data_IF_026655313529
#
_entry.id   IF_026655313529
#
_cell.length_a   1.000
_cell.length_b   1.000
_cell.length_c   1.000
_cell.angle_alpha   90.00
_cell.angle_beta   90.00
_cell.angle_gamma   90.00
#
_symmetry.space_group_name_H-M   'P 1'
#
loop_
_entity.id
_entity.type
_entity.pdbx_description
1 polymer ?
#
# COMPACT_ATOMS: atom_id res chain seq x y z
N UNK A 1 -32.71 3.26 -19.37
CA UNK A 1 -31.88 2.40 -19.14
C UNK A 1 -30.41 2.97 -19.04
N UNK A 2 -29.88 4.14 -19.98
CA UNK A 2 -28.36 4.69 -19.84
C UNK A 2 -28.47 5.49 -18.77
N UNK A 3 -28.95 6.10 -17.92
CA UNK A 3 -29.04 6.75 -16.67
C UNK A 3 -28.63 6.19 -15.59
N UNK A 4 -29.09 4.64 -15.15
CA UNK A 4 -29.07 3.89 -14.23
C UNK A 4 -27.27 3.10 -14.32
N UNK A 5 -26.73 3.69 -15.77
CA UNK A 5 -25.17 2.28 -16.07
C UNK A 5 -24.52 4.14 -15.76
N UNK A 6 -24.29 5.07 -15.61
CA UNK A 6 -23.63 6.12 -15.52
C UNK A 6 -23.76 6.67 -13.99
N UNK A 7 -25.06 6.34 -13.48
CA UNK A 7 -25.23 6.10 -11.87
C UNK A 7 -24.37 5.20 -11.31
N UNK A 8 -24.55 3.90 -11.45
CA UNK A 8 -23.52 2.70 -11.10
C UNK A 8 -21.86 2.87 -11.20
N UNK A 9 -21.62 3.57 -12.08
CA UNK A 9 -20.41 3.52 -12.81
C UNK A 9 -19.88 4.76 -11.77
N UNK A 10 -20.32 5.92 -11.74
CA UNK A 10 -20.15 6.91 -11.06
C UNK A 10 -19.85 6.43 -9.04
N UNK A 11 -20.60 5.47 -8.62
CA UNK A 11 -20.73 4.70 -7.50
C UNK A 11 -19.52 3.49 -7.51
N UNK A 12 -19.45 3.08 -8.18
CA UNK A 12 -18.29 2.61 -8.82
C UNK A 12 -16.92 2.88 -8.44
N UNK A 13 -16.87 4.43 -9.27
CA UNK A 13 -15.62 4.88 -8.99
C UNK A 13 -15.31 5.59 -7.34
N UNK A 14 -16.52 6.22 -6.88
CA UNK A 14 -16.46 7.07 -5.84
C UNK A 14 -16.10 5.91 -4.53
N UNK A 15 -16.89 4.43 -4.70
CA UNK A 15 -16.33 3.33 -4.17
C UNK A 15 -14.37 2.96 -4.25
N UNK A 16 -14.21 2.88 -5.57
CA UNK A 16 -12.73 2.40 -5.37
C UNK A 16 -11.90 3.57 -5.23
N UNK A 17 -12.21 5.44 -4.96
CA UNK A 17 -11.22 6.31 -4.81
C UNK A 17 -11.59 5.74 -3.10
N UNK A 18 -12.78 5.66 -2.24
CA UNK A 18 -12.84 5.67 -0.60
C UNK A 18 -12.11 4.26 -0.52
N UNK A 19 -11.33 3.49 -1.51
CA UNK A 19 -10.62 2.28 -1.17
C UNK A 19 -9.76 2.46 -1.12
N UNK A 20 -9.23 3.50 -2.05
CA UNK A 20 -8.11 3.97 -2.03
C UNK A 20 -7.50 5.31 -0.93
N UNK A 21 -8.51 5.97 -0.49
CA UNK A 21 -8.33 6.77 0.80
C UNK A 21 -8.18 6.17 1.82
N UNK A 22 -8.85 5.10 1.91
CA UNK A 22 -8.73 4.32 3.52
C UNK A 22 -7.52 3.61 3.38
N UNK A 23 -6.86 2.99 2.15
CA UNK A 23 -5.33 2.50 1.76
C UNK A 23 -4.31 3.15 2.34
N UNK A 24 -4.53 4.48 1.71
CA UNK A 24 -3.75 5.57 2.29
C UNK A 24 -3.86 5.50 3.66
N UNK A 25 -4.71 5.79 3.94
CA UNK A 25 -4.79 5.90 5.43
C UNK A 25 -4.27 4.87 6.30
N UNK A 26 -4.25 3.80 6.19
CA UNK A 26 -3.64 2.38 6.74
C UNK A 26 -1.92 2.53 6.56
N UNK A 27 -1.87 3.23 5.59
CA UNK A 27 -0.33 2.93 4.94
C UNK A 27 0.02 4.51 6.40
N UNK A 28 -0.46 5.49 6.60
CA UNK A 28 -0.05 6.25 7.29
C UNK A 28 -0.41 5.76 8.85
N UNK A 29 -1.17 4.82 9.50
CA UNK A 29 -1.54 4.33 10.53
C UNK A 29 -0.02 3.70 11.16
N UNK A 30 -0.27 2.69 9.84
CA UNK A 30 1.17 1.49 9.77
C UNK A 30 2.65 2.38 9.65
N UNK A 31 2.84 3.62 9.50
CA UNK A 31 3.83 4.77 9.27
C UNK A 31 4.71 4.11 9.78
N UNK A 32 4.63 3.72 11.40
CA UNK A 32 6.36 3.48 12.22
C UNK A 32 6.37 2.12 12.09
N UNK A 33 5.86 1.35 11.59
CA UNK A 33 6.54 0.17 11.11
C UNK A 33 6.80 -0.30 9.24
N UNK A 34 6.77 0.41 8.65
CA UNK A 34 6.35 0.35 7.31
C UNK A 34 7.93 1.44 6.92
N UNK A 35 7.63 2.30 7.16
CA UNK A 35 8.95 3.61 7.07
C UNK A 35 10.13 2.90 7.23
N UNK A 36 10.56 2.56 8.30
CA UNK A 36 12.39 1.67 8.76
C UNK A 36 12.27 0.18 7.21
N UNK A 37 10.93 -0.08 6.65
CA UNK A 37 11.38 -1.59 5.83
C UNK A 37 10.81 -1.38 4.18
N UNK A 38 9.88 -0.08 4.33
CA UNK A 38 9.38 0.09 2.84
C UNK A 38 10.06 1.33 2.25
N UNK A 39 10.25 2.71 2.97
CA UNK A 39 10.36 3.60 2.57
C UNK A 39 9.62 4.39 2.73
N UNK A 40 9.08 5.78 2.22
CA UNK A 40 8.73 6.64 1.86
C UNK A 40 7.13 6.38 0.97
N UNK A 41 5.96 6.76 1.18
CA UNK A 41 5.28 6.01 0.05
C UNK A 41 5.34 6.89 -1.06
N UNK A 42 5.60 8.32 -0.69
CA UNK A 42 5.49 9.71 -1.93
C UNK A 42 6.85 9.19 -2.99
N UNK A 43 8.17 8.06 -2.34
CA UNK A 43 8.71 7.46 -3.43
C UNK A 43 8.30 6.25 -3.72
N UNK A 44 7.08 6.05 -3.89
CA UNK A 44 6.64 4.87 -4.72
C UNK A 44 6.35 5.15 -6.18
N UNK A 45 7.18 4.84 -7.47
CA UNK A 45 6.34 4.99 -8.48
C UNK A 45 5.72 3.97 -9.21
N UNK A 46 4.91 3.85 -9.77
CA UNK A 46 4.88 2.40 -10.59
C UNK A 46 3.15 2.19 -11.06
N UNK A 47 2.93 1.43 -11.72
CA UNK A 47 1.61 0.91 -12.45
C UNK A 47 0.82 0.07 -11.28
N UNK A 48 1.98 -0.32 -10.16
CA UNK A 48 1.21 -1.15 -9.16
C UNK A 48 0.91 -0.69 -8.03
N UNK A 49 1.60 0.28 -7.90
CA UNK A 49 0.86 1.38 -6.53
C UNK A 49 -0.43 1.47 -6.09
N UNK A 50 -1.18 1.95 -7.05
CA UNK A 50 -2.70 2.04 -6.91
C UNK A 50 -3.56 0.98 -6.80
N UNK A 51 -3.31 -0.45 -7.40
CA UNK A 51 -3.70 -2.18 -7.48
C UNK A 51 -3.36 -1.94 -5.85
N UNK A 52 -1.78 -1.81 -5.61
CA UNK A 52 -1.59 -2.39 -3.80
C UNK A 52 -2.58 -1.61 -2.86
N UNK A 53 -2.79 -0.52 -3.00
CA UNK A 53 -3.48 0.83 -2.11
C UNK A 53 -5.00 -0.30 -1.96
N UNK A 54 -5.54 -0.79 -3.29
CA UNK A 54 -6.88 -1.39 -3.00
C UNK A 54 -6.76 -2.42 -2.50
N UNK A 55 -6.17 -3.15 -2.36
CA UNK A 55 -5.26 -4.68 -2.27
C UNK A 55 -5.58 -4.82 -0.81
N UNK A 56 -4.48 -3.56 0.06
CA UNK A 56 -3.98 -3.20 1.17
C UNK A 56 -5.56 -3.44 1.84
N UNK A 57 -6.22 -2.11 1.45
CA UNK A 57 -8.23 -1.98 1.86
C UNK A 57 -8.94 -3.32 1.81
N UNK A 58 -8.41 -3.66 0.89
CA UNK A 58 -9.57 -5.23 0.51
C UNK A 58 -9.05 -6.05 1.47
N UNK A 59 -8.06 -6.18 1.54
CA UNK A 59 -7.30 -7.31 2.64
C UNK A 59 -7.67 -7.03 4.18
N UNK A 60 -7.37 -5.80 4.74
CA UNK A 60 -7.30 -5.37 6.46
C UNK A 60 -8.85 -5.69 6.79
N UNK A 61 -9.63 -5.40 6.16
CA UNK A 61 -11.71 -5.79 6.96
C UNK A 61 -11.73 -7.57 7.44
N UNK A 62 -10.58 -8.40 7.08
CA UNK A 62 -10.26 -9.45 7.15
C UNK A 62 -9.56 -9.71 9.17
N UNK A 63 -8.97 -8.88 9.22
CA UNK A 63 -8.25 -8.63 11.11
C UNK A 63 -9.19 -8.05 11.57
N UNK A 64 -10.84 -8.03 10.83
CA UNK A 64 -12.02 -7.24 11.99
C UNK A 64 -12.39 -9.10 12.65
N UNK A 65 -13.03 -10.13 11.62
CA UNK A 65 -13.09 -11.22 13.07
C UNK A 65 -11.98 -11.95 13.28
N UNK A 66 -10.90 -11.47 13.27
CA UNK A 66 -9.45 -12.12 13.88
C UNK A 66 -9.50 -10.96 15.13
N UNK A 67 -9.78 -9.68 15.07
CA UNK A 67 -9.78 -9.16 16.43
C UNK A 67 -10.78 -8.74 17.18
N UNK A 68 -12.09 -9.86 16.78
CA UNK A 68 -13.14 -10.21 17.38
C UNK A 68 -13.17 -11.00 18.27
N UNK A 69 -12.54 -12.31 17.48
CA UNK A 69 -12.36 -13.60 18.54
C UNK A 69 -11.60 -13.09 19.11
N UNK A 70 -10.57 -12.49 19.34
CA UNK A 70 -9.40 -12.13 20.32
C UNK A 70 -10.17 -11.64 21.41
N UNK A 71 -11.44 -10.42 21.43
CA UNK A 71 -11.48 -9.49 22.02
C UNK A 71 -13.03 -10.61 22.80
N UNK A 72 -13.51 -11.64 22.00
CA UNK A 72 -14.73 -12.33 23.15
C UNK A 72 -13.93 -13.22 23.80
N UNK A 73 -12.69 -14.13 23.39
CA UNK A 73 -11.82 -14.98 24.28
C UNK A 73 -11.59 -14.02 25.06
N UNK A 74 -11.24 -12.66 25.72
CA UNK A 74 -11.06 -12.04 26.76
C UNK A 74 -12.10 -11.51 27.41
N UNK A 75 -13.25 -11.72 26.98
CA UNK A 75 -14.54 -11.18 27.45
C UNK A 75 -14.63 -11.60 28.64
N UNK A 76 -14.24 -13.21 28.98
CA UNK A 76 -14.47 -14.30 30.30
C UNK A 76 -13.66 -13.72 31.33
N UNK A 77 -12.72 -12.78 30.90
CA UNK A 77 -12.09 -12.62 32.52
C UNK A 77 -12.49 -10.91 32.92
N UNK A 78 -13.51 -10.30 32.52
CA UNK A 78 -13.89 -9.09 33.10
C UNK A 78 -12.77 -7.99 32.71
N UNK A 79 -12.19 -7.63 31.49
CA UNK A 79 -11.07 -6.68 31.22
C UNK A 79 -12.23 -4.85 31.01
N UNK A 80 -11.66 -4.14 32.00
CA UNK A 80 -12.44 -2.94 31.84
C UNK A 80 -12.21 -2.13 30.57
N UNK A 81 -13.77 -1.80 30.20
CA UNK A 81 -13.91 -1.17 28.55
C UNK A 81 -12.88 -0.30 27.91
N UNK A 82 -12.18 0.32 28.23
CA UNK A 82 -10.77 0.77 27.73
C UNK A 82 -10.43 0.30 27.12
N UNK A 83 -9.75 -0.92 28.43
CA UNK A 83 -8.55 -2.26 27.70
C UNK A 83 -9.53 -3.25 26.68
N UNK A 84 -10.06 -3.14 26.37
CA UNK A 84 -11.11 -3.29 25.24
C UNK A 84 -11.04 -2.74 23.58
N UNK A 85 -10.78 -1.91 23.79
CA UNK A 85 -10.73 -0.69 23.11
C UNK A 85 -9.46 -0.63 22.56
N UNK A 86 -8.59 -0.45 23.37
CA UNK A 86 -7.30 -0.37 23.25
C UNK A 86 -6.66 -1.73 22.48
N UNK A 87 -6.99 -3.07 23.18
CA UNK A 87 -6.41 -4.29 22.50
C UNK A 87 -6.98 -4.51 21.30
N UNK A 88 -8.39 -3.99 20.46
CA UNK A 88 -9.58 -4.26 19.86
C UNK A 88 -8.39 -3.15 18.67
N UNK A 89 -8.21 -1.84 18.89
CA UNK A 89 -7.72 -0.90 17.97
C UNK A 89 -5.99 -1.52 18.17
N UNK A 90 -5.34 -1.95 18.72
CA UNK A 90 -3.97 -2.67 18.50
C UNK A 90 -4.16 -4.00 17.90
N UNK A 91 -4.82 -4.56 18.17
CA UNK A 91 -5.34 -5.91 17.03
C UNK A 91 -5.46 -5.23 15.31
N UNK A 92 -6.44 -4.60 15.56
CA UNK A 92 -6.76 -3.75 13.97
C UNK A 92 -5.52 -3.36 13.57
N UNK A 93 -4.61 -2.22 14.25
CA UNK A 93 -3.41 -1.63 13.67
C UNK A 93 -2.40 -3.11 13.41
N UNK A 94 -2.13 -3.63 14.42
CA UNK A 94 -1.50 -4.95 13.69
C UNK A 94 -1.50 -5.43 12.34
N UNK A 95 -3.38 -5.64 12.32
CA UNK A 95 -3.47 -6.52 10.86
C UNK A 95 -3.62 -5.24 9.35
N UNK A 96 -3.54 -4.19 9.87
CA UNK A 96 -3.11 -3.05 8.97
C UNK A 96 -1.32 -3.06 8.43
N UNK A 97 -0.47 -3.39 9.49
CA UNK A 97 1.08 -3.62 9.66
C UNK A 97 1.42 -4.91 8.64
N UNK A 98 0.17 -5.87 9.25
CA UNK A 98 0.40 -7.63 8.78
C UNK A 98 -0.23 -6.93 6.84
N UNK A 99 -1.10 -6.63 7.12
CA UNK A 99 -1.63 -6.05 5.34
C UNK A 99 -0.55 -5.69 4.78
N UNK A 100 -0.16 -4.67 4.88
CA UNK A 100 0.66 -3.88 3.80
C UNK A 100 1.80 -4.73 3.27
N UNK A 101 2.40 -5.87 4.85
CA UNK A 101 4.04 -6.25 4.38
C UNK A 101 3.07 -7.33 3.49
N UNK A 102 2.09 -7.92 3.63
CA UNK A 102 1.77 -9.20 2.71
C UNK A 102 1.99 -8.70 0.97
N UNK A 103 1.04 -7.02 1.10
CA UNK A 103 0.65 -6.83 -0.40
C UNK A 103 1.96 -6.82 -1.07
N UNK A 104 3.33 -5.63 -0.12
CA UNK A 104 3.98 -5.73 -0.92
C UNK A 104 5.04 -6.28 -0.92
N UNK A 105 4.66 -7.42 -0.21
CA UNK A 105 6.05 -9.08 -0.10
C UNK A 105 5.39 -9.97 -2.00
N UNK A 106 3.54 -9.65 -2.15
CA UNK A 106 3.29 -9.87 -3.76
C UNK A 106 3.15 -9.16 -4.55
N UNK A 107 3.78 -8.02 -4.67
CA UNK A 107 3.75 -7.32 -6.00
C UNK A 107 5.14 -6.43 -6.06
N UNK A 108 5.85 -6.76 -7.10
CA UNK A 108 6.90 -6.58 -7.95
C UNK A 108 7.35 -4.81 -7.37
N UNK A 109 6.98 -4.28 -6.57
CA UNK A 109 7.24 -2.52 -7.00
C UNK A 109 8.43 -2.29 -6.93
N UNK A 110 8.89 -1.74 -7.83
CA UNK A 110 10.23 -1.26 -8.63
C UNK A 110 10.52 -0.50 -7.46
N UNK A 111 10.97 -0.81 -6.48
CA UNK A 111 12.14 0.21 -5.83
C UNK A 111 13.18 0.54 -6.78
N UNK A 112 12.93 2.13 -7.53
CA UNK A 112 13.62 3.17 -8.43
C UNK A 112 14.65 3.35 -7.49
N UNK A 113 16.03 2.03 -7.63
CA UNK A 113 17.07 1.88 -6.91
C UNK A 113 17.82 3.09 -7.13
N UNK A 114 17.58 3.58 -6.06
CA UNK A 114 19.24 5.03 -5.86
C UNK A 114 20.50 4.26 -6.34
N UNK A 115 21.24 3.42 -7.02
CA UNK A 115 22.18 2.49 -7.34
C UNK A 115 22.13 1.81 -8.65
N UNK A 116 21.53 3.13 -9.57
CA UNK A 116 22.04 3.08 -11.22
C UNK A 116 22.86 4.29 -11.80
N UNK A 117 24.12 4.51 -11.25
CA UNK A 117 25.21 5.87 -12.09
C UNK A 117 25.04 5.12 -13.29
N UNK A 118 24.34 5.26 -14.03
CA UNK A 118 24.40 4.56 -15.35
C UNK A 118 25.91 5.27 -15.73
N UNK A 119 26.89 5.00 -16.15
CA UNK A 119 27.56 5.32 -16.92
C UNK A 119 27.78 5.90 -18.05
N UNK A 120 28.22 7.15 -18.38
CA UNK A 120 28.02 7.68 -19.82
C UNK A 120 28.99 6.90 -20.92
N UNK A 121 28.29 5.43 -21.21
CA UNK A 121 29.03 4.65 -22.10
C UNK A 121 28.42 4.54 -23.33
N UNK A 122 28.13 5.70 -23.95
CA UNK A 122 28.40 5.77 -25.10
C UNK A 122 29.16 6.48 -25.64
N UNK A 123 30.72 5.72 -25.94
CA UNK A 123 31.62 5.98 -26.73
C UNK A 123 30.78 6.11 -28.37
N UNK A 124 30.56 7.40 -28.73
CA UNK A 124 30.15 7.91 -30.21
C UNK A 124 31.73 7.63 -31.14
N UNK A 125 31.77 6.72 -31.98
CA UNK A 125 32.69 6.89 -32.89
C UNK A 125 33.41 7.87 -33.12
N UNK A 126 34.47 8.65 -33.03
CA UNK A 126 34.86 10.17 -33.88
C UNK A 126 34.31 9.65 -35.23
N UNK A 127 34.03 10.61 -36.12
CA UNK A 127 33.76 10.66 -37.79
C UNK A 127 35.20 10.50 -38.23
N UNK A 128 35.71 9.56 -38.50
CA UNK A 128 37.11 9.90 -39.28
C UNK A 128 37.01 10.41 -40.24
N UNK A 129 38.40 11.24 -39.97
CA UNK A 129 39.27 12.21 -40.88
C UNK A 129 38.64 12.41 -42.69
N UNK A 130 37.68 12.82 -42.62
CA UNK A 130 37.59 13.25 -44.49
C UNK A 130 38.19 14.23 -44.45
N UNK A 131 39.36 14.50 -44.70
CA UNK A 131 40.79 15.26 -45.54
C UNK A 131 41.76 14.69 -45.84
N UNK A 132 42.27 14.21 -47.60
CA UNK A 132 43.08 15.43 -48.11
C UNK A 132 42.17 15.70 -49.20
N UNK A 133 42.50 16.93 -49.75
CA UNK A 133 43.72 17.82 -50.62
C UNK A 133 44.25 16.70 -52.03
#
# INVERSE_FOLDING_TARGET
MKKSIITGLSFAALGLLSMGFLGVALYYLAYPVLYPMFGDFNDWTGPDVWPAIVWASLLWPISFPVAAWFDRKRQQKSAGRAKRIFLYALTLWLGAAVTWIFVVSMQDIQYTSFLSPELPTHSKPAPASSAPQ
#
